data_IF_069105674856
#
_entry.id   IF_069105674856
#
_cell.length_a   1.000
_cell.length_b   1.000
_cell.length_c   1.000
_cell.angle_alpha   90.00
_cell.angle_beta   90.00
_cell.angle_gamma   90.00
#
_symmetry.space_group_name_H-M   'P 1'
#
loop_
_entity.id
_entity.type
_entity.pdbx_description
1 polymer ?
#
# COMPACT_ATOMS: atom_id res chain seq x y z
N UNK A 1 -15.81 25.51 16.53
CA UNK A 1 -14.54 25.29 16.99
C UNK A 1 -13.98 23.96 18.17
N UNK A 2 -15.08 24.32 18.88
CA UNK A 2 -15.32 23.41 19.98
C UNK A 2 -15.73 21.66 19.91
N UNK A 3 -16.38 21.41 18.53
CA UNK A 3 -16.30 19.64 18.24
C UNK A 3 -14.51 19.33 17.83
N UNK A 4 -13.97 19.90 17.16
CA UNK A 4 -12.10 20.08 16.78
C UNK A 4 -12.04 19.71 17.79
N UNK A 5 -11.84 20.67 18.71
CA UNK A 5 -10.94 20.52 20.19
C UNK A 5 -11.25 19.26 21.11
N UNK A 6 -12.48 18.91 20.97
CA UNK A 6 -12.99 17.76 22.00
C UNK A 6 -12.64 16.81 21.43
N UNK A 7 -12.43 16.66 19.91
CA UNK A 7 -11.78 15.32 19.47
C UNK A 7 -10.27 15.37 19.43
N UNK A 8 -9.46 16.56 19.69
CA UNK A 8 -8.30 16.25 19.91
C UNK A 8 -7.67 15.90 21.31
N UNK A 9 -8.75 16.68 22.14
CA UNK A 9 -8.34 16.22 23.62
C UNK A 9 -8.83 14.63 23.57
N UNK A 10 -9.85 13.91 22.68
CA UNK A 10 -10.21 12.53 22.98
C UNK A 10 -9.10 11.50 22.37
N UNK A 11 -8.81 12.04 21.13
CA UNK A 11 -7.71 11.56 20.70
C UNK A 11 -6.12 11.12 21.60
N UNK A 12 -5.92 12.49 22.07
CA UNK A 12 -4.72 12.74 22.92
C UNK A 12 -5.00 11.54 24.38
N UNK A 13 -6.12 11.72 24.78
CA UNK A 13 -6.54 10.91 25.51
C UNK A 13 -6.61 9.36 25.29
N UNK A 14 -6.49 8.79 23.83
CA UNK A 14 -6.86 7.25 23.66
C UNK A 14 -5.32 6.92 23.29
N UNK A 15 -4.19 7.89 22.86
CA UNK A 15 -3.04 7.72 22.59
C UNK A 15 -2.50 7.85 24.25
N UNK A 16 -2.64 8.57 24.91
CA UNK A 16 -2.12 8.57 26.48
C UNK A 16 -2.62 7.41 27.32
N UNK A 17 -3.56 7.11 27.35
CA UNK A 17 -3.93 5.90 28.02
C UNK A 17 -3.87 4.78 27.17
N UNK A 18 -3.02 4.91 26.60
CA UNK A 18 -2.60 3.19 25.43
C UNK A 18 -3.72 2.55 24.60
N UNK A 19 -4.85 3.31 24.50
CA UNK A 19 -6.42 2.08 24.20
C UNK A 19 -5.72 1.19 23.11
N UNK A 20 -6.35 -0.11 23.58
CA UNK A 20 -6.13 -1.35 23.14
C UNK A 20 -5.85 -1.35 21.44
N UNK A 21 -7.23 -0.47 20.88
CA UNK A 21 -7.80 -0.58 19.84
C UNK A 21 -6.54 0.22 18.87
N UNK A 22 -6.23 1.41 19.35
CA UNK A 22 -5.57 2.40 18.59
C UNK A 22 -4.02 1.41 18.12
N UNK A 23 -3.63 0.94 19.39
CA UNK A 23 -2.51 0.36 19.48
C UNK A 23 -2.26 -1.11 18.32
N UNK A 24 -3.61 -2.01 18.60
CA UNK A 24 -3.52 -2.79 17.49
C UNK A 24 -3.60 -2.48 16.09
N UNK A 25 -4.61 -1.29 15.54
CA UNK A 25 -4.56 -0.76 14.71
C UNK A 25 -2.76 -0.24 13.73
N UNK A 26 -2.20 0.36 14.81
CA UNK A 26 -0.83 1.14 14.65
C UNK A 26 0.38 -0.39 14.19
N UNK A 27 0.22 -1.19 14.97
CA UNK A 27 0.81 -2.02 15.09
C UNK A 27 0.61 -3.06 13.53
N UNK A 28 -1.23 -3.52 13.64
CA UNK A 28 -1.27 -3.76 11.89
C UNK A 28 -0.80 -3.20 11.07
N UNK A 29 -0.97 -1.59 10.70
CA UNK A 29 -0.34 -0.80 9.98
C UNK A 29 0.84 -0.57 9.66
N UNK A 30 2.09 -0.57 10.82
CA UNK A 30 3.58 -1.25 10.79
C UNK A 30 3.45 -2.18 9.99
N UNK A 31 2.85 -3.63 10.61
CA UNK A 31 3.07 -4.99 10.00
C UNK A 31 2.89 -4.41 8.24
N UNK A 32 2.01 -4.23 8.28
CA UNK A 32 1.62 -4.26 6.32
C UNK A 32 3.02 -3.46 5.95
N UNK A 33 2.71 -2.53 6.49
CA UNK A 33 3.66 -1.83 6.04
C UNK A 33 5.16 -1.67 5.55
N UNK A 34 5.63 -2.64 7.02
CA UNK A 34 6.84 -3.53 6.46
C UNK A 34 6.77 -4.46 5.71
N UNK A 35 6.01 -5.33 6.14
CA UNK A 35 6.13 -6.90 4.83
C UNK A 35 5.95 -5.85 3.37
N UNK A 36 4.76 -4.88 3.13
CA UNK A 36 4.58 -4.75 1.68
C UNK A 36 6.16 -3.75 1.32
N UNK A 37 6.53 -2.78 2.49
CA UNK A 37 8.34 -2.46 1.99
C UNK A 37 9.00 -3.27 1.26
N UNK A 38 9.56 -4.36 2.69
CA UNK A 38 10.48 -5.34 1.97
C UNK A 38 10.26 -6.35 0.48
N UNK A 39 9.19 -6.83 1.05
CA UNK A 39 8.94 -7.14 -0.47
C UNK A 39 9.03 -6.11 -1.72
N UNK A 40 8.24 -5.02 -1.52
CA UNK A 40 9.04 -4.00 -2.67
C UNK A 40 10.58 -3.71 -2.71
N UNK A 41 11.42 -4.27 -1.74
CA UNK A 41 13.01 -4.10 -1.77
C UNK A 41 13.58 -5.18 -2.64
N UNK A 42 13.01 -6.57 -1.91
CA UNK A 42 13.68 -7.73 -2.70
C UNK A 42 13.21 -8.09 -3.79
N UNK A 43 11.70 -7.61 -4.38
CA UNK A 43 10.97 -7.55 -6.42
C UNK A 43 11.94 -6.07 -6.61
N UNK A 44 12.06 -4.89 -6.38
CA UNK A 44 12.33 -3.71 -6.44
C UNK A 44 13.43 -3.42 -7.09
N UNK A 45 14.23 -3.93 -6.34
CA UNK A 45 16.13 -3.36 -6.27
C UNK A 45 16.92 -4.45 -7.36
N UNK A 46 16.35 -5.82 -7.43
CA UNK A 46 16.67 -6.79 -8.68
C UNK A 46 16.19 -6.01 -9.60
N UNK A 47 15.13 -6.24 -10.09
CA UNK A 47 14.17 -5.45 -11.19
C UNK A 47 15.03 -4.24 -11.29
N UNK A 48 15.40 -2.92 -10.63
CA UNK A 48 15.39 -1.93 -11.44
C UNK A 48 17.50 -1.51 -11.31
N UNK A 49 17.78 -2.90 -10.56
CA UNK A 49 19.72 -3.01 -10.96
C UNK A 49 19.21 -3.81 -12.44
N UNK A 50 18.60 -4.87 -12.62
CA UNK A 50 18.32 -5.19 -14.20
C UNK A 50 18.20 -4.25 -15.00
N UNK A 51 17.21 -3.59 -14.92
CA UNK A 51 16.92 -2.29 -16.14
C UNK A 51 18.40 -1.10 -16.08
N UNK A 52 18.56 -1.16 -15.14
CA UNK A 52 19.42 0.05 -15.24
C UNK A 52 20.97 -0.26 -15.79
N UNK A 53 21.18 -1.62 -15.26
CA UNK A 53 22.73 -2.28 -16.17
C UNK A 53 22.64 -2.85 -17.07
N UNK A 54 21.34 -3.14 -17.78
CA UNK A 54 21.61 -4.36 -18.93
C UNK A 54 20.84 -3.49 -20.03
N UNK A 55 21.38 -3.63 -21.56
CA UNK A 55 21.32 -2.87 -22.45
C UNK A 55 20.00 -3.96 -23.14
N UNK A 56 18.81 -3.64 -23.40
CA UNK A 56 17.99 -4.68 -24.29
C UNK A 56 16.67 -3.78 -25.04
N UNK A 57 16.51 -4.06 -26.53
CA UNK A 57 15.80 -3.38 -26.67
C UNK A 57 14.51 -3.69 -26.12
N UNK A 58 13.56 -2.62 -26.41
CA UNK A 58 12.33 -1.96 -25.52
C UNK A 58 12.61 -1.53 -24.27
N UNK A 59 13.74 -1.37 -23.77
CA UNK A 59 14.51 -1.01 -22.51
C UNK A 59 13.57 0.27 -22.14
N UNK A 60 13.60 1.50 -22.84
CA UNK A 60 12.77 2.49 -22.95
C UNK A 60 11.61 3.12 -22.59
N UNK A 61 10.68 1.41 -23.09
CA UNK A 61 9.39 1.63 -22.88
C UNK A 61 9.62 1.02 -21.41
N UNK A 62 10.11 -0.01 -21.19
CA UNK A 62 9.90 -0.35 -19.68
C UNK A 62 10.41 0.99 -18.56
N UNK A 63 10.88 1.27 -18.53
CA UNK A 63 11.26 2.44 -18.15
C UNK A 63 10.30 3.48 -18.16
N UNK A 64 9.67 4.14 -19.10
CA UNK A 64 8.20 4.73 -19.42
C UNK A 64 7.06 4.07 -18.66
N UNK A 65 6.58 2.98 -18.51
CA UNK A 65 5.82 2.34 -17.50
C UNK A 65 5.95 2.44 -16.16
N UNK A 66 7.37 2.17 -16.00
CA UNK A 66 7.58 2.01 -14.44
C UNK A 66 7.60 3.67 -13.83
N UNK A 67 8.01 4.53 -14.57
CA UNK A 67 7.76 6.23 -14.49
C UNK A 67 6.34 6.74 -14.57
N UNK A 68 5.08 6.48 -15.35
CA UNK A 68 4.03 6.00 -15.53
C UNK A 68 3.53 5.73 -14.06
N UNK A 69 3.57 4.51 -13.60
CA UNK A 69 3.32 3.62 -12.64
C UNK A 69 3.28 4.58 -11.49
N UNK A 70 4.26 5.39 -11.18
CA UNK A 70 4.89 6.29 -10.18
C UNK A 70 3.57 7.31 -10.31
N UNK A 71 3.24 7.93 -11.15
CA UNK A 71 2.09 8.71 -11.25
C UNK A 71 0.60 8.59 -10.79
N UNK A 72 0.11 7.23 -10.87
CA UNK A 72 -0.82 6.49 -10.82
C UNK A 72 -1.47 6.89 -10.08
N UNK A 73 -2.96 7.32 -9.83
CA UNK A 73 -3.47 8.62 -8.52
C UNK A 73 -3.77 6.63 -7.75
N UNK A 74 -3.54 6.99 -6.25
CA UNK A 74 -3.96 5.83 -5.30
C UNK A 74 -5.11 5.37 -5.33
N UNK A 75 -6.03 6.17 -5.77
CA UNK A 75 -7.88 5.72 -5.82
C UNK A 75 -7.80 4.60 -7.08
N UNK A 76 -6.90 4.91 -8.23
CA UNK A 76 -7.25 4.06 -9.13
C UNK A 76 -6.27 2.34 -8.85
N UNK A 77 -5.39 2.67 -8.49
CA UNK A 77 -4.54 1.66 -8.01
C UNK A 77 -5.20 1.22 -6.48
N UNK A 78 -5.95 1.15 -6.17
CA UNK A 78 -6.98 0.69 -4.72
C UNK A 78 -8.13 0.26 -5.11
N UNK A 79 -8.81 0.41 -6.35
CA UNK A 79 -10.05 0.74 -7.19
C UNK A 79 -9.80 -0.99 -8.39
N UNK A 80 -8.70 -0.85 -8.90
CA UNK A 80 -7.53 -2.05 -9.61
C UNK A 80 -7.64 -3.48 -8.97
N UNK A 81 -7.11 -3.34 -7.73
CA UNK A 81 -6.91 -3.85 -6.67
C UNK A 81 -8.47 -4.34 -6.24
N UNK A 82 -8.98 -4.21 -6.10
CA UNK A 82 -10.41 -4.53 -4.84
C UNK A 82 -11.37 -4.94 -6.38
N UNK A 83 -11.40 -4.88 -7.49
CA UNK A 83 -12.23 -5.45 -8.43
C UNK A 83 -11.15 -6.41 -9.19
N UNK A 84 -10.31 -6.60 -8.84
CA UNK A 84 -9.67 -7.78 -8.88
C UNK A 84 -9.46 -8.84 -8.37
N UNK A 85 -9.51 -8.62 -6.56
CA UNK A 85 -9.56 -9.18 -5.36
C UNK A 85 -11.15 -9.50 -5.33
N UNK A 86 -12.56 -9.14 -6.19
CA UNK A 86 -13.65 -8.98 -5.54
C UNK A 86 -13.64 -10.63 -6.14
N UNK A 87 -15.07 -11.04 -5.56
CA UNK A 87 -15.64 -12.63 -5.60
C UNK A 87 -15.93 -12.86 -7.14
N UNK A 88 -16.36 -11.84 -7.84
CA UNK A 88 -16.94 -11.84 -9.09
C UNK A 88 -15.67 -11.75 -10.44
N UNK A 89 -13.97 -11.33 -10.21
CA UNK A 89 -13.11 -10.52 -10.26
C UNK A 89 -12.36 -12.05 -10.72
N UNK A 90 -10.96 -11.54 -11.45
CA UNK A 90 -10.14 -12.14 -11.83
C UNK A 90 -9.64 -13.12 -10.31
N UNK A 91 -8.88 -12.61 -9.45
CA UNK A 91 -8.64 -13.74 -8.19
C UNK A 91 -9.53 -13.69 -7.46
N UNK A 92 -10.93 -13.64 -7.62
CA UNK A 92 -11.37 -13.61 -6.62
C UNK A 92 -12.37 -14.93 -6.17
N UNK A 93 -11.40 -15.95 -6.76
CA UNK A 93 -11.18 -17.74 -6.30
C UNK A 93 -10.27 -17.52 -5.37
N UNK A 94 -9.61 -16.42 -4.59
CA UNK A 94 -8.37 -16.50 -3.65
C UNK A 94 -9.36 -16.45 -2.46
N UNK A 95 -10.57 -15.72 -2.44
CA UNK A 95 -11.30 -15.09 -1.34
C UNK A 95 -10.64 -14.22 -0.25
N UNK A 96 -9.91 -13.46 -0.84
CA UNK A 96 -9.06 -13.15 0.49
C UNK A 96 -9.92 -11.58 0.67
N UNK A 97 -10.88 -10.81 -0.41
CA UNK A 97 -11.87 -10.11 0.21
C UNK A 97 -13.23 -10.51 1.14
N UNK A 98 -13.21 -9.94 2.47
CA UNK A 98 -13.83 -10.17 2.94
C UNK A 98 -13.96 -11.44 4.07
N UNK A 99 -12.79 -11.95 4.33
CA UNK A 99 -12.19 -12.55 4.91
C UNK A 99 -12.11 -12.46 6.29
#
# INVERSE_FOLDING_TARGET
MDLLWDGLREAFGLLVGGDPEVRAIAWRSIEISATATLLSLLAGVPAGVLLALSPFPGRRLVVALVNTGMGLPPVVVGLFISITLWRSGPLGFLELLYT
#
